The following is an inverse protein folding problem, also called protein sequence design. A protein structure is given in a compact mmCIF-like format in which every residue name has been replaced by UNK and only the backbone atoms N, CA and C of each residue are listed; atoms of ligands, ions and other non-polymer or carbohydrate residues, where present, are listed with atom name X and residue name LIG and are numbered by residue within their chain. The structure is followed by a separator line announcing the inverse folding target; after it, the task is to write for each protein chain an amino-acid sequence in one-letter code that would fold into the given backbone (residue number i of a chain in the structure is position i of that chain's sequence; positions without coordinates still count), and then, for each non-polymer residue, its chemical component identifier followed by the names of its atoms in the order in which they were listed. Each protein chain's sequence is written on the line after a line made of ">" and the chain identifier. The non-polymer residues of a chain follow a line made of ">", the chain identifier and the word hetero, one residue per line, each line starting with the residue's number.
data_IF_660879698183
#
_entry.id   IF_660879698183
#
_cell.length_a   1.000
_cell.length_b   1.000
_cell.length_c   1.000
_cell.angle_alpha   90.00
_cell.angle_beta   90.00
_cell.angle_gamma   90.00
#
_symmetry.space_group_name_H-M   'P 1'
#
loop_
_entity.id
_entity.type
_entity.pdbx_description
1 polymer ?
#
# COMPACT_ATOMS: atom_id res chain seq x y z
N UNK A 1 19.71 2.61 27.21
CA UNK A 1 18.53 2.87 26.81
C UNK A 1 18.57 2.58 25.48
N UNK A 2 18.18 1.21 25.08
CA UNK A 2 17.84 0.83 23.60
C UNK A 2 17.00 1.55 22.82
N UNK A 3 17.39 2.84 21.71
CA UNK A 3 16.48 3.58 20.73
C UNK A 3 15.47 2.72 20.32
N UNK A 4 14.27 2.69 20.65
CA UNK A 4 13.20 2.35 20.16
C UNK A 4 13.14 2.14 18.56
N UNK A 5 13.60 0.86 18.00
CA UNK A 5 13.50 0.75 16.47
C UNK A 5 12.03 0.98 16.35
N UNK A 6 11.70 2.13 15.80
CA UNK A 6 10.22 2.41 15.34
C UNK A 6 9.89 1.88 13.90
N UNK A 7 9.46 1.40 13.71
CA UNK A 7 8.92 0.79 12.89
C UNK A 7 8.06 1.10 11.20
N UNK A 8 7.97 2.76 11.90
CA UNK A 8 7.59 3.38 10.49
C UNK A 8 8.10 4.81 9.98
N UNK A 9 7.93 5.02 8.91
CA UNK A 9 8.27 5.67 7.78
C UNK A 9 7.75 7.23 7.55
N UNK A 10 7.38 7.80 8.99
CA UNK A 10 6.67 9.17 8.83
C UNK A 10 7.15 10.07 8.48
N UNK A 11 8.96 10.41 8.28
CA UNK A 11 9.63 11.55 8.26
C UNK A 11 9.68 11.16 6.32
N UNK A 12 9.87 10.02 6.13
CA UNK A 12 9.71 9.34 4.63
C UNK A 12 9.10 10.02 3.86
N UNK A 13 7.90 9.80 4.18
CA UNK A 13 6.12 9.68 3.93
C UNK A 13 5.82 11.30 4.09
N UNK A 14 6.07 12.10 4.95
CA UNK A 14 6.06 13.55 4.79
C UNK A 14 6.98 14.15 3.59
N UNK A 15 8.22 13.80 3.84
CA UNK A 15 8.81 14.31 2.62
C UNK A 15 8.46 14.21 1.06
N UNK A 16 7.56 12.61 1.04
CA UNK A 16 7.24 11.99 -0.66
C UNK A 16 5.47 12.92 -0.68
N UNK A 17 5.55 13.38 0.21
CA UNK A 17 3.93 14.46 0.36
C UNK A 17 4.24 15.60 -0.01
N UNK A 18 5.44 16.26 0.20
CA UNK A 18 6.02 17.56 0.41
C UNK A 18 4.98 17.88 1.89
N UNK A 19 4.86 17.34 2.48
CA UNK A 19 4.30 17.80 4.13
C UNK A 19 5.17 18.20 4.68
N UNK A 20 5.13 19.28 5.98
CA UNK A 20 6.44 19.60 6.51
C UNK A 20 5.80 19.18 8.29
N UNK A 21 6.74 19.01 9.37
CA UNK A 21 5.95 18.88 10.86
C UNK A 21 5.52 19.82 11.22
N UNK A 22 5.21 21.40 10.93
CA UNK A 22 4.78 22.26 11.11
C UNK A 22 3.08 22.02 10.60
N UNK A 23 2.63 21.38 9.69
CA UNK A 23 1.43 20.99 8.71
C UNK A 23 0.95 20.38 10.04
N UNK A 24 1.70 18.77 10.22
CA UNK A 24 0.50 18.17 11.48
C UNK A 24 0.95 18.77 12.50
N UNK A 25 1.30 20.05 13.05
CA UNK A 25 1.08 20.38 14.30
C UNK A 25 -0.41 21.46 13.92
N UNK A 26 -0.60 22.17 13.12
CA UNK A 26 -1.65 22.81 11.94
C UNK A 26 -3.42 22.14 12.18
N UNK A 27 -2.55 20.99 11.33
CA UNK A 27 -4.05 20.29 10.78
C UNK A 27 -4.29 18.89 12.03
N UNK A 28 -3.64 18.67 12.82
CA UNK A 28 -3.63 17.83 13.43
C UNK A 28 -4.06 17.96 14.82
N UNK A 29 -3.96 19.26 15.42
CA UNK A 29 -4.01 19.75 16.70
C UNK A 29 -2.39 19.20 17.38
N UNK A 30 -1.68 18.74 17.04
CA UNK A 30 -0.62 17.96 17.97
C UNK A 30 0.02 19.45 18.51
N UNK A 31 1.19 18.96 19.51
CA UNK A 31 1.98 20.29 19.85
C UNK A 31 2.76 19.47 19.69
N UNK A 32 3.87 20.52 19.45
CA UNK A 32 5.11 20.66 18.71
C UNK A 32 6.75 19.76 18.96
N UNK A 33 6.45 19.17 20.38
CA UNK A 33 7.43 18.10 21.02
C UNK A 33 6.58 16.95 20.49
N UNK A 34 5.63 16.47 20.64
CA UNK A 34 4.66 15.62 20.18
C UNK A 34 5.47 15.07 18.48
N UNK A 35 5.12 16.21 18.06
CA UNK A 35 5.06 16.05 16.49
C UNK A 35 6.97 15.71 15.69
N UNK A 36 7.70 16.64 16.20
CA UNK A 36 9.05 16.69 16.80
C UNK A 36 9.82 14.67 16.58
N UNK A 37 9.03 14.10 18.24
CA UNK A 37 9.06 13.14 18.48
C UNK A 37 8.77 12.14 17.99
N UNK A 38 7.16 12.15 17.26
CA UNK A 38 6.87 11.35 16.27
C UNK A 38 7.83 11.04 15.25
N UNK A 39 8.11 12.20 14.37
CA UNK A 39 8.77 12.05 12.97
C UNK A 39 9.72 11.81 13.38
N UNK A 40 10.73 12.18 14.14
CA UNK A 40 12.22 11.82 14.27
C UNK A 40 12.49 9.90 15.32
N UNK A 41 11.01 9.69 15.04
CA UNK A 41 10.76 7.92 15.58
C UNK A 41 11.73 7.80 16.73
N UNK A 42 11.19 8.93 18.26
CA UNK A 42 11.86 8.90 19.15
C UNK A 42 10.35 8.49 20.37
N UNK A 43 9.06 8.71 19.94
CA UNK A 43 7.96 8.20 20.64
C UNK A 43 7.62 7.34 19.98
N UNK A 44 6.91 6.14 20.64
CA UNK A 44 6.09 5.02 20.85
C UNK A 44 5.14 5.20 20.07
N UNK A 45 4.54 5.01 19.26
CA UNK A 45 2.97 5.41 18.49
C UNK A 45 1.96 4.32 19.33
N UNK A 46 0.74 4.48 19.03
CA UNK A 46 -0.78 4.06 19.29
C UNK A 46 -1.19 3.93 17.70
N UNK A 47 -2.22 3.01 18.17
CA UNK A 47 -2.78 2.43 17.06
C UNK A 47 -3.60 3.81 16.33
N UNK A 48 -4.16 4.51 17.23
CA UNK A 48 -4.55 5.53 17.14
C UNK A 48 -4.12 6.67 16.08
N UNK A 49 -2.78 6.81 16.54
CA UNK A 49 -1.72 7.65 15.88
C UNK A 49 -1.85 7.44 14.53
N UNK A 50 -1.39 5.84 14.12
CA UNK A 50 -1.38 5.66 13.09
C UNK A 50 -2.57 5.18 11.73
N UNK A 51 -3.91 5.67 13.10
CA UNK A 51 -4.85 5.38 11.94
C UNK A 51 -4.82 7.39 11.70
N UNK A 52 -5.09 8.15 12.91
CA UNK A 52 -5.48 9.44 12.43
C UNK A 52 -4.44 10.16 10.97
N UNK A 53 -3.11 9.45 11.33
CA UNK A 53 -1.99 9.98 10.17
C UNK A 53 -2.12 9.39 8.79
N UNK A 54 -2.71 7.84 8.89
CA UNK A 54 -2.74 7.24 7.54
C UNK A 54 -4.42 7.84 7.29
N UNK A 55 -5.15 8.71 8.00
CA UNK A 55 -6.38 9.05 7.81
C UNK A 55 -5.69 10.51 6.43
N UNK A 56 -5.25 11.13 7.51
CA UNK A 56 -4.61 12.98 7.17
C UNK A 56 -3.58 12.30 6.14
N UNK A 57 -2.31 11.52 5.75
CA UNK A 57 -1.95 11.76 4.80
C UNK A 57 -2.38 10.33 3.43
N UNK A 58 -3.63 10.16 3.66
CA UNK A 58 -4.53 9.53 2.76
C UNK A 58 -3.80 8.48 2.29
N UNK A 59 -3.37 7.39 2.89
CA UNK A 59 -2.96 6.26 3.06
C UNK A 59 -3.32 5.07 4.06
N UNK A 60 -2.93 3.98 3.68
CA UNK A 60 -3.38 2.52 4.46
C UNK A 60 -2.65 2.74 5.89
N UNK A 61 -3.47 2.14 7.11
CA UNK A 61 -2.13 2.02 8.23
C UNK A 61 -1.12 1.31 7.63
N UNK A 62 -1.32 0.13 7.29
CA UNK A 62 -0.04 -0.50 6.93
C UNK A 62 1.10 0.27 6.48
N UNK A 63 0.54 1.19 5.15
CA UNK A 63 1.42 2.06 4.54
C UNK A 63 2.37 2.48 5.39
N UNK A 64 1.90 2.89 6.42
CA UNK A 64 2.84 3.95 7.41
C UNK A 64 4.05 3.54 7.89
N UNK A 65 3.76 1.75 8.10
CA UNK A 65 4.78 0.99 8.57
C UNK A 65 5.71 0.12 7.26
N UNK A 66 5.80 0.74 6.42
CA UNK A 66 6.41 0.79 4.91
C UNK A 66 7.46 2.25 4.73
N UNK A 67 7.94 1.18 3.80
CA UNK A 67 8.94 3.11 2.90
C UNK A 67 7.88 3.01 2.06
N UNK A 68 7.87 4.75 1.48
CA UNK A 68 7.36 4.94 0.86
C UNK A 68 7.16 4.43 -1.10
N UNK A 69 8.23 4.02 -1.13
CA UNK A 69 8.99 3.36 -1.91
C UNK A 69 7.79 2.12 -1.94
N UNK A 70 8.28 1.32 -1.42
CA UNK A 70 7.79 0.15 -1.01
C UNK A 70 6.04 -0.21 -1.33
N UNK A 71 5.64 0.75 -0.45
CA UNK A 71 4.14 0.71 0.12
C UNK A 71 3.57 1.53 -1.85
N UNK A 72 4.07 2.31 -2.72
CA UNK A 72 4.14 2.40 -4.35
C UNK A 72 4.48 0.76 -4.93
N UNK A 73 5.41 0.50 -4.50
CA UNK A 73 5.26 -1.28 -5.40
C UNK A 73 4.55 -1.67 -5.03
N UNK A 74 3.88 -2.15 -3.88
CA UNK A 74 2.97 -2.97 -3.58
C UNK A 74 1.62 -2.59 -3.88
N UNK A 75 1.24 -1.06 -4.29
CA UNK A 75 0.14 -1.01 -4.68
C UNK A 75 0.19 -0.99 -6.34
N UNK A 76 1.43 -0.72 -6.91
CA UNK A 76 1.33 -1.32 -8.27
C UNK A 76 1.09 -2.33 -8.57
N UNK A 77 1.61 -3.49 -7.48
CA UNK A 77 1.23 -5.23 -7.63
C UNK A 77 0.02 -5.44 -7.56
N UNK A 78 -0.38 -4.89 -6.53
CA UNK A 78 -2.09 -5.61 -5.81
C UNK A 78 -2.65 -5.01 -7.07
N UNK A 79 -2.84 -3.79 -8.00
CA UNK A 79 -3.44 -3.58 -9.20
C UNK A 79 -3.73 -4.64 -9.81
N UNK A 80 -1.90 -4.81 -10.25
CA UNK A 80 -1.56 -5.72 -11.56
C UNK A 80 -2.38 -6.69 -11.15
N UNK A 81 -2.13 -7.50 -10.59
CA UNK A 81 -2.91 -8.80 -9.76
C UNK A 81 -4.22 -8.79 -9.99
N UNK A 82 -5.30 -7.55 -9.01
CA UNK A 82 -6.72 -7.25 -9.49
C UNK A 82 -6.88 -7.37 -11.35
N UNK A 83 -6.05 -6.70 -11.83
CA UNK A 83 -6.40 -6.80 -13.55
C UNK A 83 -6.51 -8.02 -14.19
N UNK A 84 -5.44 -8.94 -13.11
CA UNK A 84 -5.17 -10.29 -14.18
C UNK A 84 -6.22 -11.00 -13.27
N UNK A 85 -6.86 -11.09 -12.18
CA UNK A 85 -7.94 -11.88 -11.85
C UNK A 85 -9.08 -11.42 -12.68
N UNK A 86 -9.62 -10.51 -13.19
CA UNK A 86 -10.75 -9.77 -13.66
C UNK A 86 -10.22 -10.01 -15.23
N UNK A 87 -9.21 -10.86 -16.28
CA UNK A 87 -9.85 -11.32 -17.27
C UNK A 87 -10.25 -12.84 -17.00
N UNK A 88 -11.63 -12.94 -17.95
CA UNK A 88 -12.04 -14.04 -17.61
C UNK A 88 -11.60 -14.88 -18.80
N UNK A 89 -11.34 -16.12 -17.83
CA UNK A 89 -10.52 -17.11 -18.28
C UNK A 89 -11.54 -17.65 -19.66
N UNK A 90 -11.11 -17.17 -20.72
CA UNK A 90 -11.78 -17.55 -21.95
C UNK A 90 -11.05 -19.15 -21.47
N UNK A 91 -11.54 -20.03 -21.23
CA UNK A 91 -11.43 -21.80 -21.65
C UNK A 91 -10.75 -21.64 -23.18
N UNK A 92 -9.67 -22.39 -22.82
CA UNK A 92 -9.06 -23.32 -24.04
C UNK A 92 -10.11 -23.67 -24.72
N UNK A 93 -10.54 -23.84 -25.99
CA UNK A 93 -11.73 -24.56 -26.33
C UNK A 93 -10.44 -25.56 -27.07
N UNK A 94 -10.66 -26.27 -26.05
CA UNK A 94 -9.78 -27.60 -27.19
C UNK A 94 -10.64 -28.15 -28.08
N UNK A 95 -10.07 -27.43 -29.72
CA UNK A 95 -10.82 -28.17 -30.96
C UNK A 95 -10.47 -29.30 -30.91
N UNK A 96 -10.83 -30.60 -30.31
CA UNK A 96 -11.29 -31.88 -30.28
C UNK A 96 -12.38 -32.67 -30.67
N UNK A 97 -12.69 -31.41 -31.97
CA UNK A 97 -14.34 -31.70 -32.58
C UNK A 97 -13.43 -32.07 -34.23
N UNK A 98 -12.05 -33.12 -34.32
CA UNK A 98 -11.54 -33.21 -35.60
C UNK A 98 -11.40 -34.28 -35.87
N UNK A 99 -12.54 -35.25 -35.92
CA UNK A 99 -12.40 -36.99 -36.50
C UNK A 99 -13.95 -37.54 -36.76
N UNK A 100 -14.69 -36.74 -37.14
CA UNK A 100 -15.68 -37.49 -37.91
C UNK A 100 -16.41 -36.65 -38.96
N UNK A 101 -15.42 -37.25 -39.96
CA UNK A 101 -16.22 -37.53 -42.35
C UNK A 101 -15.17 -37.81 -42.70
N UNK A 102 -15.21 -38.72 -42.95
CA UNK A 102 -15.17 -40.05 -44.37
C UNK A 102 -15.64 -41.03 -44.00
N UNK A 103 -16.84 -41.63 -44.52
CA UNK A 103 -17.67 -41.01 -45.61
C UNK A 103 -16.87 -42.60 -46.75
N UNK A 104 -17.52 -43.71 -46.96
CA UNK A 104 -17.52 -44.52 -48.10
C UNK A 104 -18.34 -45.83 -47.71
N UNK A 105 -19.37 -45.64 -48.33
CA UNK A 105 -20.65 -46.18 -48.60
C UNK A 105 -20.29 -47.71 -49.63
N UNK A 106 -20.73 -48.65 -49.78
CA UNK A 106 -20.14 -49.89 -50.64
C UNK A 106 -20.64 -51.11 -50.27
#
# INVERSE_FOLDING_TARGET
>A
MAKPAHDWHLAEWLRTLGKRQKDLVADLDWNKAKASLMVNGQQKYTRDEVNELSAYLNIQPFELLMHPEDAMAYRRLRRAAADMVQIPFFGIATDDEALTLTGTEG
#
